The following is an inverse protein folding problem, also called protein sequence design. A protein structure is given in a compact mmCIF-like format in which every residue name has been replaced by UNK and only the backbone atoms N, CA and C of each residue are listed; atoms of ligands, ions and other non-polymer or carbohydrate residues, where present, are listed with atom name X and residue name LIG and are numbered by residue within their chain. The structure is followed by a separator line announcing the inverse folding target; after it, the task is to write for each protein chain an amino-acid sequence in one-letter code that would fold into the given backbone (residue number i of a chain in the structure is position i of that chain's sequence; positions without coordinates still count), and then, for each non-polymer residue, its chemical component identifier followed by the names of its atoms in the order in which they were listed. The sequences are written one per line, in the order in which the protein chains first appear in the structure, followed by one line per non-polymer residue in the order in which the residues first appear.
data_IF_904307566152
#
_entry.id   IF_904307566152
#
_cell.length_a   1.000
_cell.length_b   1.000
_cell.length_c   1.000
_cell.angle_alpha   90.00
_cell.angle_beta   90.00
_cell.angle_gamma   90.00
#
_symmetry.space_group_name_H-M   'P 1'
#
loop_
_entity.id
_entity.type
_entity.pdbx_description
1 polymer ?
#
# COMPACT_ATOMS: atom_id res chain seq x y z
N UNK A 1 20.71 11.04 24.72
CA UNK A 1 20.57 10.91 23.80
C UNK A 1 21.31 10.04 22.79
N UNK A 2 21.17 8.93 21.79
CA UNK A 2 22.32 7.89 21.09
C UNK A 2 22.75 9.27 19.18
N UNK A 3 23.50 8.97 19.17
CA UNK A 3 24.06 9.60 18.21
C UNK A 3 23.50 8.66 16.92
N UNK A 4 23.25 9.43 16.17
CA UNK A 4 22.42 8.81 15.07
C UNK A 4 22.90 9.44 13.65
N UNK A 5 23.53 10.42 13.77
CA UNK A 5 24.28 11.24 12.29
C UNK A 5 25.22 12.26 13.10
N UNK A 6 26.70 12.47 12.13
CA UNK A 6 27.25 13.45 12.34
C UNK A 6 27.65 13.97 11.15
N UNK A 7 27.29 15.52 10.81
CA UNK A 7 27.44 16.21 9.85
C UNK A 7 28.97 17.32 10.27
N UNK A 8 29.89 17.60 9.22
CA UNK A 8 30.82 18.36 9.04
C UNK A 8 30.62 19.05 7.67
N UNK A 9 30.92 20.52 8.31
CA UNK A 9 30.84 21.52 6.78
C UNK A 9 30.57 23.16 7.26
N UNK A 10 30.63 23.83 6.39
CA UNK A 10 30.53 25.25 6.52
C UNK A 10 29.40 25.67 7.65
N UNK A 11 29.72 26.29 8.75
CA UNK A 11 28.60 26.75 9.75
C UNK A 11 27.06 27.55 9.32
N UNK A 12 27.35 28.20 8.47
CA UNK A 12 26.26 28.73 7.77
C UNK A 12 25.50 27.98 7.14
N UNK A 13 25.79 27.30 6.03
CA UNK A 13 25.35 26.57 5.31
C UNK A 13 24.39 25.52 6.41
N UNK A 14 25.36 24.72 7.51
CA UNK A 14 24.55 23.90 8.29
C UNK A 14 23.42 24.49 8.87
N UNK A 15 23.63 25.43 9.33
CA UNK A 15 22.50 26.13 10.48
C UNK A 15 21.56 26.52 9.45
N UNK A 16 21.75 26.89 8.08
CA UNK A 16 20.78 27.59 7.09
C UNK A 16 19.63 26.14 6.47
N UNK A 17 20.09 24.58 6.82
CA UNK A 17 19.75 23.50 5.82
C UNK A 17 19.22 22.54 7.20
N UNK A 18 19.58 22.66 8.62
CA UNK A 18 19.50 21.72 9.81
C UNK A 18 18.03 21.94 10.09
N UNK A 19 16.99 22.68 10.39
CA UNK A 19 15.56 22.52 10.02
C UNK A 19 14.51 22.30 8.99
N UNK A 20 15.17 21.83 7.81
CA UNK A 20 14.64 21.16 6.65
C UNK A 20 14.99 19.91 6.96
N UNK A 21 16.25 19.57 7.27
CA UNK A 21 16.93 18.38 7.24
C UNK A 21 16.48 17.37 8.09
N UNK A 22 15.89 17.92 9.90
CA UNK A 22 15.53 17.10 10.80
C UNK A 22 13.76 17.17 10.00
N UNK A 23 12.93 18.30 9.69
CA UNK A 23 11.84 17.96 8.81
C UNK A 23 11.37 16.81 8.34
N UNK A 24 12.15 16.31 7.06
CA UNK A 24 12.13 15.38 6.93
C UNK A 24 12.98 13.73 7.31
N UNK A 25 13.82 14.13 8.17
CA UNK A 25 14.11 13.12 8.98
C UNK A 25 13.15 12.79 9.89
N UNK A 26 12.40 13.47 10.71
CA UNK A 26 11.48 13.42 11.76
C UNK A 26 10.15 12.80 10.99
N UNK A 27 9.86 13.48 9.56
CA UNK A 27 8.96 12.51 9.40
C UNK A 27 8.45 11.40 8.81
N UNK A 28 9.76 10.83 8.06
CA UNK A 28 10.13 9.85 7.01
C UNK A 28 10.32 8.56 8.22
N UNK A 29 11.45 9.24 9.29
CA UNK A 29 10.84 8.42 10.38
C UNK A 29 9.94 7.49 11.30
N UNK A 30 9.27 8.67 11.27
CA UNK A 30 7.63 8.25 11.52
C UNK A 30 7.01 7.38 10.80
N UNK A 31 7.06 7.46 9.31
CA UNK A 31 6.37 6.47 8.21
C UNK A 31 7.40 5.34 8.17
N UNK A 32 8.20 4.99 8.23
CA UNK A 32 9.20 4.02 8.32
C UNK A 32 8.90 3.27 9.98
N UNK A 33 8.59 3.87 10.97
CA UNK A 33 8.30 3.18 12.11
C UNK A 33 6.92 2.61 12.21
N UNK A 34 6.30 3.31 11.55
CA UNK A 34 4.84 3.10 11.77
C UNK A 34 4.47 2.04 10.84
N UNK A 35 5.38 1.49 9.45
CA UNK A 35 5.64 0.59 8.65
C UNK A 35 5.81 -0.62 9.26
N UNK A 36 7.01 -0.44 10.01
CA UNK A 36 8.01 -1.57 10.75
C UNK A 36 6.74 -1.94 11.94
N UNK A 37 6.56 -1.02 12.40
CA UNK A 37 5.17 -2.06 13.36
C UNK A 37 3.54 -2.52 13.01
N UNK A 38 3.85 -2.15 11.72
CA UNK A 38 2.51 -3.11 11.11
C UNK A 38 3.57 -4.93 10.80
N UNK A 39 4.71 -4.64 9.43
CA UNK A 39 6.00 -5.58 9.22
C UNK A 39 6.24 -6.80 10.30
N UNK A 40 6.17 -6.08 11.60
CA UNK A 40 6.37 -6.40 12.73
C UNK A 40 5.08 -7.75 13.20
N UNK A 41 3.93 -7.23 13.30
CA UNK A 41 2.70 -7.53 13.44
C UNK A 41 2.11 -8.77 12.60
N UNK A 42 2.30 -8.56 11.39
CA UNK A 42 2.45 -9.88 10.39
C UNK A 42 3.61 -10.43 10.23
N UNK A 43 5.01 -10.70 10.37
CA UNK A 43 5.95 -11.69 10.28
C UNK A 43 5.78 -12.95 10.49
N UNK A 44 4.65 -13.10 11.13
CA UNK A 44 4.77 -14.91 11.17
C UNK A 44 3.86 -15.37 9.97
N UNK A 45 3.12 -14.45 9.26
CA UNK A 45 1.91 -14.85 8.17
C UNK A 45 3.36 -14.31 6.92
N UNK A 46 2.76 -14.54 5.53
CA UNK A 46 3.28 -14.88 4.38
C UNK A 46 3.03 -13.19 3.80
N UNK A 47 1.98 -12.90 4.30
CA UNK A 47 1.61 -11.24 3.93
C UNK A 47 2.59 -10.35 4.09
N UNK A 48 2.72 -9.06 2.83
CA UNK A 48 3.70 -7.79 3.25
C UNK A 48 2.96 -7.11 3.46
N UNK A 49 2.93 -6.19 4.25
CA UNK A 49 2.16 -4.44 3.96
C UNK A 49 2.50 -3.71 2.92
N UNK A 50 1.83 -3.30 2.43
CA UNK A 50 2.22 -1.90 1.29
C UNK A 50 1.67 -0.66 1.35
N UNK A 51 1.75 0.32 0.76
CA UNK A 51 1.85 1.79 1.37
C UNK A 51 0.28 1.65 -0.37
N UNK A 52 -0.40 2.74 -0.25
CA UNK A 52 -1.23 3.55 -1.37
C UNK A 52 -0.43 4.41 -1.90
N UNK A 53 -1.49 5.18 -2.79
CA UNK A 53 -1.42 6.41 -3.57
C UNK A 53 -1.97 7.95 -2.48
N UNK A 54 -2.10 7.55 -1.20
CA UNK A 54 -3.11 8.52 -0.24
C UNK A 54 -1.66 9.53 0.69
N UNK A 55 -0.63 9.66 -0.03
CA UNK A 55 0.39 10.55 0.14
C UNK A 55 0.37 11.82 0.32
N UNK A 56 1.58 12.34 1.25
CA UNK A 56 1.39 14.08 1.10
C UNK A 56 1.73 14.71 -0.13
N UNK A 57 1.23 16.07 -0.78
CA UNK A 57 1.51 16.42 -1.91
C UNK A 57 2.95 16.56 -2.02
N UNK A 58 3.71 16.45 -3.19
CA UNK A 58 4.77 16.52 -3.14
C UNK A 58 6.10 15.67 -2.49
N UNK A 59 5.35 14.99 -1.69
CA UNK A 59 6.54 13.87 -1.17
C UNK A 59 6.24 12.11 -1.23
N UNK A 60 5.71 12.06 -1.92
CA UNK A 60 5.10 10.45 -2.42
C UNK A 60 6.82 9.63 -2.40
N UNK A 61 7.78 10.00 -3.54
CA UNK A 61 9.06 9.51 -3.68
C UNK A 61 9.79 9.13 -2.36
N UNK A 62 9.99 10.25 -1.13
CA UNK A 62 10.64 9.61 -0.07
C UNK A 62 9.93 9.36 0.93
N UNK A 63 8.38 9.19 0.78
CA UNK A 63 7.36 8.32 1.73
C UNK A 63 7.90 7.15 1.41
N UNK A 64 7.39 6.84 0.42
CA UNK A 64 7.61 5.16 -0.63
C UNK A 64 8.92 4.93 0.25
N UNK A 65 9.88 5.68 -0.09
CA UNK A 65 11.20 4.93 0.28
C UNK A 65 11.22 5.01 1.93
N UNK A 66 10.63 5.69 2.59
CA UNK A 66 10.76 5.19 4.12
C UNK A 66 9.54 3.72 4.31
N UNK A 67 8.52 3.93 3.78
CA UNK A 67 7.95 2.68 3.43
C UNK A 67 8.82 1.63 3.61
N UNK A 68 9.79 1.42 2.65
CA UNK A 68 10.29 0.05 2.30
C UNK A 68 11.66 0.34 3.29
N UNK A 69 12.14 1.11 3.72
CA UNK A 69 12.77 1.05 4.86
C UNK A 69 12.14 0.40 6.33
N UNK A 70 10.97 0.37 6.69
CA UNK A 70 9.97 0.25 7.51
C UNK A 70 9.83 -1.16 7.36
N UNK A 71 10.30 -1.66 6.14
CA UNK A 71 9.82 -3.33 5.55
C UNK A 71 8.92 -3.83 4.98
N UNK A 72 7.85 -2.45 4.19
CA UNK A 72 6.86 -2.46 3.50
C UNK A 72 7.15 -2.50 2.02
N UNK A 73 6.32 -2.89 1.03
CA UNK A 73 6.12 -2.94 0.24
C UNK A 73 5.69 -1.30 -0.60
N UNK A 74 5.94 -1.42 -2.08
CA UNK A 74 5.35 -0.55 -2.74
C UNK A 74 4.52 -0.64 -3.54
N UNK A 75 2.92 0.11 -3.22
CA UNK A 75 2.31 -0.26 -4.59
C UNK A 75 2.41 0.64 -5.67
N UNK A 76 1.87 0.62 -6.59
CA UNK A 76 1.98 1.74 -7.64
C UNK A 76 2.20 3.14 -7.00
N UNK A 77 3.21 3.39 -7.96
CA UNK A 77 3.73 4.85 -7.89
C UNK A 77 2.36 6.32 -8.33
N UNK A 78 2.23 5.85 -9.56
CA UNK A 78 1.51 6.71 -10.45
C UNK A 78 0.04 6.07 -10.89
N UNK A 79 -0.46 6.16 -12.15
CA UNK A 79 -0.96 6.02 -13.20
C UNK A 79 -0.60 5.67 -13.87
N UNK A 80 0.38 5.50 -14.40
CA UNK A 80 1.62 4.81 -15.64
C UNK A 80 2.20 3.10 -15.31
N UNK A 81 2.15 3.03 -14.21
CA UNK A 81 3.35 2.22 -13.77
C UNK A 81 2.38 0.76 -13.17
N UNK A 82 1.19 0.99 -12.99
CA UNK A 82 0.28 -0.28 -13.11
C UNK A 82 -1.95 0.59 -12.79
N UNK A 83 -2.28 -0.63 -13.17
CA UNK A 83 -3.68 0.19 -13.20
C UNK A 83 -4.65 -0.19 -11.63
N UNK A 84 -5.97 0.39 -11.38
CA UNK A 84 -6.19 -0.16 -10.38
C UNK A 84 -7.82 0.27 -10.97
N UNK A 85 -8.86 -0.15 -11.28
CA UNK A 85 -9.95 -0.08 -11.41
C UNK A 85 -10.82 -0.21 -9.84
N UNK A 86 -11.70 0.52 -9.99
CA UNK A 86 -12.57 1.01 -8.62
C UNK A 86 -13.93 1.15 -9.03
N UNK A 87 -14.67 1.37 -8.27
CA UNK A 87 -16.23 1.41 -8.63
C UNK A 87 -16.41 2.85 -9.36
N UNK A 88 -15.89 3.80 -9.27
CA UNK A 88 -16.28 4.99 -10.09
C UNK A 88 -15.71 4.69 -11.74
N UNK A 89 -14.43 3.71 -11.94
CA UNK A 89 -13.86 3.42 -13.38
C UNK A 89 -15.67 2.48 -13.45
N UNK A 90 -15.59 1.50 -12.91
CA UNK A 90 -17.12 0.56 -13.47
C UNK A 90 -17.91 1.05 -13.64
N UNK A 91 -18.81 1.97 -12.96
CA UNK A 91 -19.58 3.03 -13.18
C UNK A 91 -19.69 3.59 -14.39
N UNK A 92 -18.70 4.21 -15.01
CA UNK A 92 -18.25 4.84 -16.24
C UNK A 92 -18.47 4.43 -17.49
N UNK A 93 -17.25 2.86 -17.46
CA UNK A 93 -17.81 1.96 -18.35
C UNK A 93 -18.83 0.78 -18.43
N UNK A 94 -19.99 0.90 -17.34
CA UNK A 94 -21.05 0.42 -17.57
C UNK A 94 -21.37 -0.94 -16.31
N UNK A 95 -20.09 -1.74 -16.56
CA UNK A 95 -19.91 -3.14 -16.30
C UNK A 95 -18.21 -3.62 -15.86
N UNK A 96 -17.90 -4.51 -14.89
CA UNK A 96 -16.66 -4.96 -14.60
C UNK A 96 -16.14 -5.02 -16.01
N UNK A 97 -17.03 -6.32 -16.91
CA UNK A 97 -15.78 -7.24 -17.32
C UNK A 97 -15.70 -5.75 -18.57
N UNK A 98 -16.75 -4.76 -18.90
CA UNK A 98 -16.31 -3.75 -19.99
C UNK A 98 -14.96 -2.94 -19.53
N UNK A 99 -14.93 -2.49 -18.13
CA UNK A 99 -13.93 -1.70 -17.66
C UNK A 99 -12.89 -2.61 -17.68
N UNK A 100 -12.90 -4.11 -17.02
CA UNK A 100 -10.81 -4.79 -17.21
C UNK A 100 -10.87 -5.20 -18.97
N UNK A 101 -11.75 -4.91 -19.90
CA UNK A 101 -11.50 -5.21 -21.44
C UNK A 101 -10.71 -3.74 -21.87
N UNK A 102 -11.23 -2.52 -21.71
CA UNK A 102 -10.81 -1.25 -21.93
C UNK A 102 -9.62 -1.40 -21.25
N UNK A 103 -9.72 -1.20 -20.14
CA UNK A 103 -7.96 -1.36 -19.69
C UNK A 103 -7.25 -2.31 -20.07
N UNK A 104 -7.52 -3.07 -20.21
CA UNK A 104 -6.22 -4.26 -21.33
C UNK A 104 -6.27 -3.64 -22.40
N UNK A 105 -7.14 -3.05 -22.87
CA UNK A 105 -6.73 -2.69 -24.33
C UNK A 105 -6.06 -1.20 -24.07
N UNK A 106 -5.86 -0.64 -23.12
CA UNK A 106 -5.09 0.28 -23.01
C UNK A 106 -3.60 0.65 -22.38
N UNK A 107 -3.24 -0.68 -22.85
CA UNK A 107 -1.76 -0.84 -21.47
C UNK A 107 -0.94 -2.00 -22.17
N UNK A 108 0.34 -1.73 -22.20
CA UNK A 108 0.92 -2.79 -22.70
C UNK A 108 0.74 -4.18 -21.87
N UNK A 109 1.20 -5.05 -22.36
CA UNK A 109 1.28 -6.48 -21.45
C UNK A 109 2.09 -7.08 -20.41
N UNK A 110 3.00 -5.61 -20.13
CA UNK A 110 3.85 -5.76 -19.25
C UNK A 110 3.52 -5.02 -17.44
N UNK A 111 2.05 -4.27 -17.80
CA UNK A 111 1.17 -3.52 -16.94
C UNK A 111 -0.11 -4.16 -16.12
N UNK A 112 0.41 -4.68 -14.50
CA UNK A 112 -0.31 -5.09 -14.22
C UNK A 112 -1.47 -4.48 -13.73
N UNK A 113 -2.63 -5.40 -13.97
CA UNK A 113 -4.04 -4.86 -13.78
C UNK A 113 -5.10 -5.32 -12.36
N UNK A 114 -4.90 -4.32 -11.46
CA UNK A 114 -5.69 -4.71 -10.29
C UNK A 114 -7.13 -4.28 -10.63
N UNK A 115 -8.52 -4.97 -9.70
CA UNK A 115 -9.59 -4.76 -9.45
C UNK A 115 -10.01 -4.87 -7.83
N UNK A 116 -10.51 -3.32 -7.50
CA UNK A 116 -11.01 -3.36 -6.48
C UNK A 116 -12.52 -4.02 -6.29
N UNK A 117 -12.74 -5.40 -5.10
CA UNK A 117 -14.14 -5.84 -5.21
C UNK A 117 -14.43 -5.52 -3.49
N UNK A 118 -16.12 -5.34 -3.23
CA UNK A 118 -16.27 -5.57 -1.97
C UNK A 118 -16.93 -6.41 -1.27
N UNK A 119 -17.48 -7.52 -2.47
CA UNK A 119 -18.01 -8.58 -2.55
C UNK A 119 -17.68 -9.83 -2.99
N UNK A 120 -17.93 -11.02 -2.41
CA UNK A 120 -17.69 -12.54 -3.50
C UNK A 120 -18.04 -12.82 -4.45
N UNK A 121 -19.10 -12.38 -4.88
CA UNK A 121 -19.99 -12.06 -5.98
C UNK A 121 -18.71 -11.38 -7.03
N UNK A 122 -18.20 -10.32 -6.76
CA UNK A 122 -18.07 -9.28 -7.43
C UNK A 122 -16.04 -9.98 -7.73
N UNK A 123 -15.84 -10.26 -6.92
CA UNK A 123 -14.21 -11.37 -6.58
C UNK A 123 -14.80 -12.75 -7.93
N UNK A 124 -16.33 -13.22 -7.83
CA UNK A 124 -15.85 -14.30 -9.14
C UNK A 124 -15.94 -13.94 -10.58
N UNK A 125 -16.40 -12.63 -10.46
CA UNK A 125 -16.47 -12.02 -11.77
C UNK A 125 -15.00 -11.88 -12.15
N UNK A 126 -14.18 -11.11 -11.20
CA UNK A 126 -12.54 -10.46 -11.56
C UNK A 126 -12.28 -11.85 -11.40
N UNK A 127 -11.68 -12.99 -11.01
CA UNK A 127 -11.23 -13.84 -11.31
C UNK A 127 -11.46 -14.51 -12.59
N UNK A 128 -12.66 -14.25 -13.28
CA UNK A 128 -13.18 -15.19 -14.47
C UNK A 128 -12.71 -14.30 -15.61
N UNK A 129 -12.16 -12.53 -15.33
CA UNK A 129 -11.66 -12.15 -16.17
C UNK A 129 -10.39 -12.11 -16.27
N UNK A 130 -9.98 -12.85 -15.28
CA UNK A 130 -8.21 -13.13 -15.39
C UNK A 130 -7.41 -11.79 -14.69
N UNK A 131 -7.52 -10.96 -13.94
CA UNK A 131 -6.94 -9.74 -13.72
C UNK A 131 -5.51 -10.21 -12.31
N UNK A 132 -5.14 -9.47 -12.43
CA UNK A 132 -3.86 -10.09 -11.50
C UNK A 132 -3.97 -10.15 -10.30
N UNK A 133 -4.41 -8.56 -9.87
CA UNK A 133 -4.53 -8.77 -8.48
C UNK A 133 -5.84 -8.20 -7.96
N UNK A 134 -6.19 -8.34 -7.05
CA UNK A 134 -8.05 -8.51 -6.68
C UNK A 134 -7.57 -7.64 -5.04
N UNK A 135 -8.04 -6.10 -4.69
CA UNK A 135 -8.03 -5.15 -3.71
C UNK A 135 -9.66 -6.31 -2.82
N UNK A 136 -9.61 -6.17 -1.58
CA UNK A 136 -10.64 -6.69 -0.95
C UNK A 136 -10.74 -5.65 -0.04
N UNK A 137 -11.66 -5.10 -0.45
CA UNK A 137 -11.84 -3.51 0.36
C UNK A 137 -12.74 -4.09 1.36
N UNK A 138 -12.57 -3.51 2.63
CA UNK A 138 -13.53 -3.99 4.05
C UNK A 138 -14.36 -4.92 4.18
N UNK A 139 -14.03 -6.13 3.71
CA UNK A 139 -13.71 -7.42 3.75
C UNK A 139 -14.32 -7.99 5.21
N UNK A 140 -15.45 -8.52 5.76
CA UNK A 140 -14.91 -9.51 7.13
C UNK A 140 -13.96 -10.22 7.01
N UNK A 141 -13.09 -10.66 8.39
CA UNK A 141 -11.93 -12.04 8.35
C UNK A 141 -12.26 -13.03 7.67
N UNK A 142 -14.02 -13.72 8.09
CA UNK A 142 -14.60 -14.84 7.15
C UNK A 142 -14.52 -14.81 5.25
N UNK A 143 -14.97 -13.70 4.83
CA UNK A 143 -15.31 -12.96 3.97
C UNK A 143 -13.80 -12.95 3.11
N UNK A 144 -12.58 -12.69 3.69
CA UNK A 144 -11.21 -12.66 3.31
C UNK A 144 -10.84 -13.90 3.27
N UNK A 145 -10.99 -14.89 4.05
CA UNK A 145 -10.65 -16.34 3.95
C UNK A 145 -11.00 -16.82 2.68
N UNK A 146 -12.50 -16.76 2.58
CA UNK A 146 -13.36 -17.66 1.32
C UNK A 146 -12.56 -16.77 0.04
N UNK A 147 -12.28 -15.67 0.08
CA UNK A 147 -11.97 -14.42 -1.01
C UNK A 147 -10.41 -15.14 -1.33
N UNK A 148 -9.47 -15.65 -0.55
CA UNK A 148 -8.42 -15.95 -0.43
C UNK A 148 -7.91 -17.33 -1.16
N UNK A 149 -9.28 -18.53 -0.59
CA UNK A 149 -9.48 -19.97 -0.92
C UNK A 149 -9.84 -19.63 -2.79
N UNK A 150 -10.97 -18.99 -3.09
CA UNK A 150 -11.19 -18.54 -4.20
C UNK A 150 -10.17 -18.00 -5.32
N UNK A 151 -9.58 -17.23 -4.87
CA UNK A 151 -8.16 -16.75 -5.70
C UNK A 151 -6.67 -17.08 -5.98
N UNK A 152 -6.93 -18.39 -4.88
CA UNK A 152 -5.59 -19.24 -5.22
C UNK A 152 -4.97 -19.79 -6.21
N UNK A 153 -3.85 -19.53 -6.49
CA UNK A 153 -3.49 -19.87 -7.87
C UNK A 153 -3.71 -19.12 -9.20
N UNK A 154 -4.77 -17.80 -8.78
CA UNK A 154 -5.41 -17.14 -9.83
C UNK A 154 -5.35 -15.73 -10.00
N UNK A 155 -5.26 -15.17 -9.04
CA UNK A 155 -4.37 -13.92 -8.64
C UNK A 155 -4.35 -13.34 -7.22
N UNK A 156 -3.08 -12.24 -7.84
CA UNK A 156 -2.74 -11.92 -6.16
C UNK A 156 -3.82 -11.19 -5.42
N UNK A 157 -4.08 -12.11 -3.94
CA UNK A 157 -5.11 -11.15 -3.10
C UNK A 157 -4.25 -9.54 -2.32
N UNK A 158 -4.49 -8.80 -2.14
CA UNK A 158 -4.72 -7.04 -1.16
C UNK A 158 -5.57 -6.96 -0.38
N UNK A 159 -5.53 -7.32 0.60
CA UNK A 159 -6.71 -6.41 2.20
C UNK A 159 -6.22 -5.64 2.05
N UNK A 160 -7.23 -4.67 2.05
CA UNK A 160 -7.68 -2.75 2.66
C UNK A 160 -8.86 -2.71 3.45
N UNK A 161 -8.49 -1.29 4.13
CA UNK A 161 -9.83 -0.97 5.17
C UNK A 161 -9.75 -1.12 6.60
N UNK A 162 -9.01 0.23 7.05
CA UNK A 162 -9.29 0.38 8.26
C UNK A 162 -8.05 -0.11 9.23
N UNK A 163 -7.15 -0.97 8.52
CA UNK A 163 -6.00 -2.12 9.01
C UNK A 163 -5.13 -1.02 10.10
N UNK A 164 -4.75 -1.74 11.54
CA UNK A 164 -3.98 -0.85 12.27
C UNK A 164 -2.98 -1.97 12.75
N UNK A 165 -1.83 -1.70 13.52
CA UNK A 165 -1.08 -3.13 14.01
C UNK A 165 -1.79 -4.08 14.81
N UNK A 166 -2.99 -3.57 15.78
CA UNK A 166 -3.70 -4.51 16.33
C UNK A 166 -4.36 -5.57 15.95
N UNK A 167 -4.61 -5.10 14.40
CA UNK A 167 -5.75 -6.29 13.51
C UNK A 167 -5.07 -6.57 12.55
N UNK A 168 -4.05 -6.55 12.39
CA UNK A 168 -2.94 -6.51 10.79
C UNK A 168 -3.07 -8.15 10.91
N UNK A 169 -2.27 -8.37 12.37
CA UNK A 169 -2.61 -9.89 12.39
C UNK A 169 -3.03 -10.79 11.99
N UNK A 170 -4.34 -10.61 12.30
CA UNK A 170 -5.44 -11.08 12.19
C UNK A 170 -6.04 -11.49 10.43
N UNK A 171 -5.91 -10.47 9.72
CA UNK A 171 -6.25 -10.14 8.59
C UNK A 171 -5.05 -10.94 7.79
N UNK A 172 -3.66 -10.86 8.04
CA UNK A 172 -2.46 -11.46 7.87
C UNK A 172 -2.94 -13.40 7.62
N UNK A 173 -3.49 -13.63 8.93
CA UNK A 173 -3.95 -14.74 9.46
C UNK A 173 -5.30 -15.23 8.69
N UNK A 174 -5.74 -14.73 7.50
CA UNK A 174 -6.49 -15.06 6.59
C UNK A 174 -6.11 -15.78 5.13
N UNK A 175 -4.36 -15.45 5.03
CA UNK A 175 -4.31 -15.87 4.09
C UNK A 175 -3.89 -14.93 3.20
N UNK A 176 -4.48 -13.26 2.98
CA UNK A 176 -3.91 -12.45 2.20
C UNK A 176 -2.45 -12.39 2.08
N UNK A 177 -1.94 -11.97 0.31
CA UNK A 177 -0.86 -11.96 0.02
C UNK A 177 -0.26 -10.18 0.41
N UNK A 178 -1.05 -9.59 0.39
CA UNK A 178 -0.68 -7.98 0.80
C UNK A 178 -1.47 -7.69 1.66
N UNK A 179 -1.45 -6.40 2.29
CA UNK A 179 -1.71 -5.76 3.01
C UNK A 179 -1.54 -4.15 3.01
N UNK A 180 -3.01 -3.70 2.10
CA UNK A 180 -2.37 -1.88 2.08
C UNK A 180 -3.24 -1.46 3.21
N UNK A 181 -2.29 -0.28 3.79
CA UNK A 181 -2.30 0.58 4.93
C UNK A 181 -2.07 2.20 3.99
N UNK A 182 -3.23 2.67 3.90
CA UNK A 182 -3.03 4.38 3.78
C UNK A 182 -2.42 5.17 4.58
N UNK A 183 -2.82 4.98 6.19
CA UNK A 183 -2.69 6.26 6.61
C UNK A 183 -0.84 5.92 6.98
N UNK A 184 0.02 5.24 6.59
CA UNK A 184 1.38 5.18 6.80
C UNK A 184 1.81 6.33 6.50
N UNK A 185 1.30 6.81 5.37
CA UNK A 185 2.20 7.74 4.74
C UNK A 185 1.11 9.10 4.72
N UNK A 186 -0.06 9.48 5.25
CA UNK A 186 -0.81 10.31 5.06
C UNK A 186 -1.33 10.37 6.82
N UNK A 187 -1.13 9.82 7.58
CA UNK A 187 -1.39 10.32 9.08
C UNK A 187 0.08 9.24 10.22
N UNK A 188 0.80 9.46 8.96
CA UNK A 188 2.30 8.53 10.19
C UNK A 188 2.52 9.84 11.46
N UNK A 189 2.32 9.28 12.67
CA UNK A 189 3.14 10.37 13.47
C UNK A 189 4.78 10.82 13.36
N UNK A 190 5.05 11.54 13.29
CA UNK A 190 6.17 12.89 13.27
C UNK A 190 6.86 12.33 14.19
N UNK A 191 8.53 11.88 14.45
CA UNK A 191 8.94 11.75 15.40
C UNK A 191 10.11 12.65 16.09
N UNK A 192 9.98 12.92 17.22
CA UNK A 192 10.63 14.19 17.49
C UNK A 192 12.66 13.52 17.93
N UNK A 193 13.06 14.05 16.96
CA UNK A 193 14.64 13.87 16.68
C UNK A 193 14.90 15.04 16.35
N UNK A 194 16.19 15.17 17.45
CA UNK A 194 16.71 16.48 17.43
C UNK A 194 18.14 16.66 18.17
#
# INVERSE_FOLDING_TARGET
GMEIARIRGNARAMLTAERVALNFLCHLSGVATATASIARAISAYGARVTCTRKTMPGLRAVQKYAVRVGGGSNHRFGLDDAVLIKDNHIALAGDVATAVQRARAGVGHMVKIELEVDTLAQLEVALSLGVDVVLLDNMSLEDLRRAVAMARGRAITEASGRITPETAAEVAATGVDQIAVGWLTHSAKVLDIG
#
